data_IF_927897763546
#
_entry.id   IF_927897763546
#
_cell.length_a   1.000
_cell.length_b   1.000
_cell.length_c   1.000
_cell.angle_alpha   90.00
_cell.angle_beta   90.00
_cell.angle_gamma   90.00
#
_symmetry.space_group_name_H-M   'P 1'
#
loop_
_entity.id
_entity.type
_entity.pdbx_description
1 polymer ?
#
# COMPACT_ATOMS: atom_id res chain seq x y z
N UNK A 1 3.44 -9.93 -15.39
CA UNK A 1 4.80 -9.83 -14.93
C UNK A 1 4.51 -9.82 -13.76
N UNK A 2 5.69 -9.68 -12.45
CA UNK A 2 5.41 -10.05 -11.20
C UNK A 2 4.58 -9.88 -10.39
N UNK A 3 3.77 -10.27 -9.99
CA UNK A 3 2.55 -9.69 -9.10
C UNK A 3 3.15 -8.88 -7.34
N UNK A 4 2.58 -7.70 -7.52
CA UNK A 4 3.03 -6.99 -6.28
C UNK A 4 2.59 -7.49 -4.91
N UNK A 5 3.30 -7.50 -3.92
CA UNK A 5 2.78 -7.51 -2.91
C UNK A 5 2.91 -6.79 -1.79
N UNK A 6 1.61 -6.19 -0.89
CA UNK A 6 1.84 -5.19 0.67
C UNK A 6 2.05 -5.83 1.17
N UNK A 7 3.36 -5.16 2.48
CA UNK A 7 3.52 -5.76 3.53
C UNK A 7 3.37 -4.09 4.80
N UNK A 8 2.96 -4.49 6.49
CA UNK A 8 2.70 -3.47 6.70
C UNK A 8 3.29 -3.64 8.38
N UNK A 9 3.87 -2.20 8.42
CA UNK A 9 4.78 -2.47 9.44
C UNK A 9 4.79 -1.12 10.53
N UNK A 10 4.68 -1.65 11.56
CA UNK A 10 4.89 -3.11 12.12
C UNK A 10 3.76 -3.95 12.37
N UNK A 11 4.31 -4.82 12.11
CA UNK A 11 3.28 -6.47 11.95
C UNK A 11 2.18 -6.70 13.07
N UNK A 12 2.39 -6.10 14.13
CA UNK A 12 1.92 -6.42 15.52
C UNK A 12 1.71 -5.02 16.17
N UNK A 13 0.12 -5.65 16.71
CA UNK A 13 -0.63 -4.22 17.82
C UNK A 13 -0.77 -3.11 17.13
N UNK A 14 -1.58 -2.95 16.48
CA UNK A 14 -1.52 -1.81 15.91
C UNK A 14 -2.91 -0.81 16.53
N UNK A 15 -3.00 -0.18 16.94
CA UNK A 15 -4.13 0.69 17.42
C UNK A 15 -4.28 1.88 16.99
N UNK A 16 -5.78 2.50 16.94
CA UNK A 16 -6.25 3.87 16.56
C UNK A 16 -5.15 4.82 17.05
N UNK A 17 -4.56 5.84 15.71
CA UNK A 17 -3.72 6.72 15.28
C UNK A 17 -2.35 6.52 15.40
N UNK A 18 -1.91 5.32 15.13
CA UNK A 18 -0.60 4.41 15.23
C UNK A 18 -0.05 4.91 13.67
N UNK A 19 1.25 5.17 13.35
CA UNK A 19 1.64 5.54 11.75
C UNK A 19 2.36 3.87 11.87
N UNK A 20 1.79 3.81 10.73
CA UNK A 20 1.86 1.86 9.81
C UNK A 20 2.40 2.42 8.45
N UNK A 21 3.42 1.61 7.96
CA UNK A 21 4.32 1.92 7.01
C UNK A 21 4.15 0.78 5.77
N UNK A 22 3.23 1.11 4.76
CA UNK A 22 2.95 0.09 3.89
C UNK A 22 3.77 -0.02 2.59
N UNK A 23 4.50 -1.37 2.69
CA UNK A 23 5.65 -1.23 1.48
C UNK A 23 4.42 -2.42 0.40
N UNK A 24 5.45 -1.67 -1.01
CA UNK A 24 4.96 -2.70 -2.04
C UNK A 24 6.39 -3.24 -2.43
N UNK A 25 5.69 -4.78 -2.25
CA UNK A 25 7.16 -5.20 -2.67
C UNK A 25 7.29 -5.82 -4.07
N UNK A 26 8.35 -5.58 -5.24
CA UNK A 26 8.94 -6.52 -6.25
C UNK A 26 10.45 -6.64 -6.76
N UNK A 27 10.73 -7.96 -7.27
CA UNK A 27 11.72 -8.63 -7.57
C UNK A 27 12.81 -7.32 -7.73
N UNK A 28 12.21 -6.68 -9.06
CA UNK A 28 13.34 -5.54 -9.45
C UNK A 28 13.18 -3.95 -9.35
N UNK A 29 14.12 -3.50 -9.51
CA UNK A 29 14.24 -1.86 -9.63
C UNK A 29 13.30 -1.08 -11.41
N UNK A 30 13.05 -0.29 -11.35
CA UNK A 30 12.58 1.16 -12.30
C UNK A 30 10.66 0.55 -12.62
N UNK A 31 10.41 0.01 -11.16
CA UNK A 31 8.66 0.55 -11.12
C UNK A 31 8.16 1.65 -10.13
N UNK A 32 7.06 2.37 -10.85
CA UNK A 32 6.49 3.40 -10.22
C UNK A 32 5.77 2.71 -9.27
N UNK A 33 5.53 2.86 -8.04
CA UNK A 33 4.55 2.63 -7.58
C UNK A 33 3.03 3.65 -6.55
N UNK A 34 1.86 3.12 -6.85
CA UNK A 34 0.78 3.90 -6.13
C UNK A 34 0.08 2.87 -5.45
N UNK A 35 0.04 3.84 -4.64
CA UNK A 35 -1.18 3.35 -2.92
C UNK A 35 -2.50 3.51 -3.33
N UNK A 36 -3.37 3.15 -2.45
CA UNK A 36 -4.87 2.86 -2.72
C UNK A 36 -5.02 2.30 -1.27
N UNK A 37 -6.15 2.78 -0.85
CA UNK A 37 -7.43 3.09 -0.13
C UNK A 37 -8.91 2.18 -0.50
N UNK A 38 -9.03 1.23 0.05
CA UNK A 38 -10.52 0.55 0.14
C UNK A 38 -10.40 0.70 -1.83
N UNK A 39 -12.01 0.88 -2.02
CA UNK A 39 -12.57 0.66 -3.50
C UNK A 39 -11.97 2.12 -4.14
N UNK A 40 -11.41 3.02 -3.71
CA UNK A 40 -10.90 4.70 -4.32
C UNK A 40 -9.69 3.80 -5.72
N UNK A 41 -10.15 3.36 -6.66
CA UNK A 41 -9.50 2.53 -7.65
C UNK A 41 -9.15 4.29 -8.65
N UNK A 42 -9.39 4.88 -8.42
CA UNK A 42 -8.85 5.87 -9.10
C UNK A 42 -8.30 6.81 -8.59
N UNK A 43 -8.19 7.54 -7.19
CA UNK A 43 -7.51 8.31 -6.33
C UNK A 43 -6.24 7.86 -5.91
N UNK A 44 -5.45 7.70 -6.17
CA UNK A 44 -3.95 6.87 -5.52
C UNK A 44 -3.67 8.23 -3.90
N UNK A 45 -3.44 7.73 -3.10
CA UNK A 45 -2.45 8.14 -1.68
C UNK A 45 -1.18 8.61 -2.18
N UNK A 46 -0.81 8.31 -3.20
CA UNK A 46 0.92 8.49 -3.69
C UNK A 46 0.73 9.07 -5.01
N UNK A 47 1.23 10.21 -5.10
CA UNK A 47 2.23 10.71 -6.65
C UNK A 47 2.43 9.71 -7.42
N UNK A 48 2.83 8.41 -7.04
CA UNK A 48 3.42 7.21 -7.79
C UNK A 48 5.06 7.96 -8.05
N UNK A 49 6.10 7.32 -7.08
CA UNK A 49 7.46 7.71 -7.30
C UNK A 49 8.03 6.43 -7.39
N UNK A 50 8.91 6.65 -8.73
CA UNK A 50 9.61 5.52 -8.97
C UNK A 50 10.56 5.21 -8.31
N UNK A 51 10.62 4.08 -7.96
CA UNK A 51 11.57 3.46 -7.16
C UNK A 51 11.61 3.29 -5.47
N UNK A 52 10.37 4.49 -5.44
CA UNK A 52 9.71 4.43 -3.99
C UNK A 52 8.33 4.17 -3.96
N UNK A 53 9.20 2.75 -3.12
CA UNK A 53 8.12 1.77 -3.07
C UNK A 53 7.06 1.79 -1.43
N UNK A 54 7.06 2.59 -0.78
CA UNK A 54 6.70 3.17 0.70
C UNK A 54 5.71 3.93 1.05
N UNK A 55 4.31 3.83 1.63
CA UNK A 55 4.01 4.70 2.25
C UNK A 55 3.76 4.98 3.36
N UNK A 56 3.16 6.00 4.14
CA UNK A 56 3.20 6.27 5.58
C UNK A 56 1.54 6.33 5.71
N UNK A 57 0.78 5.44 6.76
CA UNK A 57 -0.73 5.98 6.78
C UNK A 57 -0.63 5.97 8.58
N UNK A 58 -1.85 6.94 8.97
CA UNK A 58 -2.52 6.73 9.79
C UNK A 58 -3.89 6.21 10.28
N UNK A 59 -3.76 5.03 10.92
CA UNK A 59 -4.65 4.10 11.21
C UNK A 59 -5.81 4.88 11.77
N UNK A 60 -7.04 4.78 11.50
CA UNK A 60 -8.55 5.86 11.19
C UNK A 60 -9.24 4.26 12.15
N UNK A 61 -10.10 5.30 13.10
CA UNK A 61 -10.95 4.55 13.97
C UNK A 61 -12.33 4.01 12.76
N UNK A 62 -12.07 4.19 11.52
CA UNK A 62 -13.32 3.65 11.09
C UNK A 62 -13.24 1.93 10.81
N UNK A 63 -12.60 1.47 11.46
CA UNK A 63 -12.34 0.06 11.45
C UNK A 63 -11.49 -0.54 10.82
N UNK A 64 -11.93 -1.33 9.95
CA UNK A 64 -11.12 -1.78 8.51
C UNK A 64 -10.96 -1.49 7.63
N UNK A 65 -9.52 -0.61 7.68
CA UNK A 65 -9.20 -0.36 5.95
C UNK A 65 -8.41 -1.50 4.93
N UNK A 66 -8.75 -1.74 3.49
CA UNK A 66 -8.48 -2.02 3.00
C UNK A 66 -7.00 -1.27 2.49
N UNK A 67 -6.07 -1.83 2.16
CA UNK A 67 -4.83 -1.19 1.05
C UNK A 67 -4.38 -2.16 0.05
N UNK A 68 -3.80 -1.09 -1.06
CA UNK A 68 -3.58 -2.37 -2.76
C UNK A 68 -2.28 -1.60 -2.80
N UNK A 69 -1.69 -1.83 -3.49
CA UNK A 69 -0.25 -1.22 -4.39
C UNK A 69 -0.65 -1.46 -5.89
N UNK A 70 -0.74 -0.89 -6.88
CA UNK A 70 -0.13 -0.87 -8.25
C UNK A 70 1.14 -0.43 -8.78
N UNK A 71 1.97 -1.19 -9.19
CA UNK A 71 3.39 -1.42 -10.11
C UNK A 71 3.00 -1.08 -11.31
N UNK A 72 3.72 -0.05 -11.61
CA UNK A 72 4.07 -0.14 -13.36
C UNK A 72 4.86 0.31 -13.92
N UNK A 73 5.91 -0.56 -15.25
CA UNK A 73 7.11 0.19 -15.37
C UNK A 73 6.03 -0.25 -16.90
N UNK A 74 5.78 0.45 -17.70
CA UNK A 74 4.37 0.13 -18.91
C UNK A 74 3.10 -0.12 -18.74
N UNK A 75 2.77 -1.73 -18.73
CA UNK A 75 1.69 -2.16 -17.92
C UNK A 75 1.17 -2.05 -16.85
N UNK A 76 0.34 -1.79 -15.99
CA UNK A 76 0.18 -1.74 -14.29
C UNK A 76 0.05 -3.20 -13.79
N UNK A 77 0.22 -3.67 -12.53
CA UNK A 77 -0.13 -4.38 -12.09
C UNK A 77 -0.57 -4.55 -10.63
N UNK A 78 -1.60 -5.21 -10.38
CA UNK A 78 -1.92 -4.84 -9.01
C UNK A 78 -2.04 -6.04 -7.71
N UNK A 79 -1.75 -5.63 -6.50
CA UNK A 79 -1.37 -6.61 -5.92
C UNK A 79 -2.68 -7.31 -5.15
N UNK A 80 -2.57 -8.13 -3.72
CA UNK A 80 -4.15 -8.24 -3.15
C UNK A 80 -4.42 -7.07 -1.95
N UNK A 81 -5.16 -6.59 -1.66
CA UNK A 81 -5.31 -6.18 -0.43
C UNK A 81 -4.92 -6.26 0.87
N UNK A 82 -4.56 -5.42 1.54
CA UNK A 82 -4.12 -6.17 2.98
C UNK A 82 -5.24 -5.17 3.16
N UNK A 83 -5.92 -5.77 5.15
CA UNK A 83 -6.64 -5.19 6.02
C UNK A 83 -5.82 -4.76 6.95
N UNK A 84 -5.78 -3.53 7.39
CA UNK A 84 -5.32 -3.00 8.31
C UNK A 84 -6.44 -2.67 8.99
N UNK A 85 -6.60 -2.68 10.70
CA UNK A 85 -7.58 -2.54 11.89
C UNK A 85 -7.02 -2.19 13.32
N UNK A 86 -7.35 -0.91 13.62
CA UNK A 86 -6.83 0.10 14.74
C UNK A 86 -7.37 -1.10 15.65
N UNK A 87 -6.67 -1.41 16.68
CA UNK A 87 -7.67 -2.09 17.82
C UNK A 87 -7.55 -0.74 19.32
#
# INVERSE_FOLDING_TARGET
KPKPTVRVNPQSSIYTGDRVTLSCNLPFTGWTFLFYKDDQKSNPLSPGVRDTNTLNVTVSNEGRIKYYCKAHRGNYESSDPVTITGT
#
